data_IF_192954622538
#
_entry.id   IF_192954622538
#
_cell.length_a   1.000
_cell.length_b   1.000
_cell.length_c   1.000
_cell.angle_alpha   90.00
_cell.angle_beta   90.00
_cell.angle_gamma   90.00
#
_symmetry.space_group_name_H-M   'P 1'
#
loop_
_entity.id
_entity.type
_entity.pdbx_description
1 polymer ?
#
# COMPACT_ATOMS: atom_id res chain seq x y z
N UNK A 1 -13.77 29.35 -15.47
CA UNK A 1 -12.51 28.60 -14.56
C UNK A 1 -12.75 27.25 -14.28
N UNK A 2 -12.30 26.28 -14.28
CA UNK A 2 -12.29 25.08 -13.89
C UNK A 2 -13.01 24.52 -12.47
N UNK A 3 -13.83 24.09 -12.29
CA UNK A 3 -14.51 23.85 -10.82
C UNK A 3 -13.03 23.31 -9.89
N UNK A 4 -12.49 22.93 -10.38
CA UNK A 4 -11.87 21.64 -9.37
C UNK A 4 -10.81 23.38 -8.49
N UNK A 5 -10.35 24.26 -9.12
CA UNK A 5 -9.73 25.86 -8.75
C UNK A 5 -10.06 26.03 -7.71
N UNK A 6 -11.49 25.97 -6.92
CA UNK A 6 -12.27 26.82 -6.31
C UNK A 6 -11.52 26.28 -4.31
N UNK A 7 -10.99 25.22 -4.30
CA UNK A 7 -10.18 24.79 -3.37
C UNK A 7 -9.41 26.12 -2.70
N UNK A 8 -9.03 25.99 -1.67
CA UNK A 8 -7.91 27.16 -0.73
C UNK A 8 -6.64 26.47 -0.36
N UNK A 9 -5.77 26.17 -0.35
CA UNK A 9 -4.50 26.08 0.44
C UNK A 9 -4.95 26.00 2.01
N UNK A 10 -4.19 25.05 2.68
CA UNK A 10 -4.63 25.19 4.24
C UNK A 10 -3.92 26.14 4.80
N UNK A 11 -4.04 26.75 5.98
CA UNK A 11 -3.39 27.44 7.12
C UNK A 11 -2.31 27.74 6.91
N UNK A 12 -1.55 26.14 7.43
CA UNK A 12 -0.13 26.17 7.40
C UNK A 12 0.42 26.44 6.72
N UNK A 13 -0.22 25.97 5.41
CA UNK A 13 0.99 26.41 3.74
C UNK A 13 0.70 28.11 3.64
N UNK A 14 -0.46 28.86 3.50
CA UNK A 14 -0.65 30.08 3.49
C UNK A 14 0.39 30.38 4.97
N UNK A 15 0.49 30.18 6.01
CA UNK A 15 1.01 30.55 6.91
C UNK A 15 2.92 30.78 6.78
N UNK A 16 3.23 29.36 5.80
CA UNK A 16 4.55 29.00 5.53
C UNK A 16 4.84 30.08 4.14
N UNK A 17 3.53 30.09 3.15
CA UNK A 17 4.22 30.83 1.94
C UNK A 17 4.24 32.90 2.73
N UNK A 18 3.42 33.24 3.77
CA UNK A 18 3.91 34.36 3.53
C UNK A 18 5.47 34.63 4.48
N UNK A 19 6.00 33.65 4.86
CA UNK A 19 7.34 33.38 5.91
C UNK A 19 8.37 33.64 4.66
N UNK A 20 7.52 33.86 3.24
CA UNK A 20 8.66 33.82 2.76
C UNK A 20 9.97 33.12 1.73
N UNK A 21 10.80 32.84 3.30
CA UNK A 21 12.12 32.09 2.56
C UNK A 21 11.37 30.80 3.73
N UNK A 22 11.69 29.76 2.84
CA UNK A 22 11.64 28.19 3.82
C UNK A 22 12.88 27.63 4.62
N UNK A 23 12.56 27.87 5.64
CA UNK A 23 13.89 27.26 6.81
C UNK A 23 13.21 26.23 7.22
N UNK A 24 14.46 25.03 7.12
CA UNK A 24 13.85 23.88 6.87
C UNK A 24 13.99 23.87 8.87
N UNK A 25 12.88 23.01 9.65
CA UNK A 25 12.48 23.15 10.74
C UNK A 25 14.03 22.48 11.39
N UNK A 26 15.00 22.78 12.29
CA UNK A 26 15.75 22.11 13.47
C UNK A 26 15.66 21.12 14.28
N UNK A 27 14.66 19.96 13.63
CA UNK A 27 13.95 18.53 14.01
C UNK A 27 15.07 17.51 14.44
N UNK A 28 15.41 16.86 14.99
CA UNK A 28 16.21 15.68 15.38
C UNK A 28 15.11 14.19 15.01
N UNK A 29 15.77 13.57 14.71
CA UNK A 29 14.87 12.18 14.81
C UNK A 29 14.40 12.20 15.99
N UNK A 30 15.50 12.52 17.82
CA UNK A 30 15.39 11.79 18.58
C UNK A 30 13.92 12.71 19.28
N UNK A 31 13.93 14.44 18.58
CA UNK A 31 12.28 14.94 19.04
C UNK A 31 11.40 14.18 18.59
N UNK A 32 11.05 13.80 17.17
CA UNK A 32 10.39 12.99 17.01
C UNK A 32 10.02 11.76 17.62
N UNK A 33 10.98 11.09 18.17
CA UNK A 33 10.63 9.65 18.89
C UNK A 33 10.40 9.99 20.34
N UNK A 34 10.94 11.06 21.12
CA UNK A 34 10.38 11.46 22.38
C UNK A 34 9.15 12.10 22.45
N UNK A 35 8.24 12.67 21.25
CA UNK A 35 6.79 12.82 21.11
C UNK A 35 6.21 11.66 20.89
N UNK A 36 6.41 10.61 20.57
CA UNK A 36 5.76 9.59 21.01
C UNK A 36 5.48 9.01 22.43
N UNK A 37 4.53 8.78 22.70
CA UNK A 37 3.83 8.24 24.04
C UNK A 37 4.68 6.56 23.97
N UNK A 38 5.57 6.39 25.34
CA UNK A 38 6.39 5.10 25.93
C UNK A 38 5.81 3.66 25.52
N UNK A 39 4.58 3.87 25.70
CA UNK A 39 3.25 2.10 25.32
C UNK A 39 3.21 1.72 23.87
N UNK A 40 2.87 3.27 22.86
CA UNK A 40 2.69 3.01 21.99
C UNK A 40 3.86 1.84 21.20
N UNK A 41 5.67 1.77 22.03
CA UNK A 41 6.69 1.56 21.20
C UNK A 41 6.87 -0.25 21.93
N UNK A 42 4.87 -0.38 22.77
CA UNK A 42 5.51 -2.11 23.48
C UNK A 42 4.44 -2.83 22.24
N UNK A 43 5.47 -4.11 21.77
CA UNK A 43 5.12 -4.60 20.84
C UNK A 43 3.97 -5.39 21.08
N UNK A 44 3.14 -6.50 20.93
CA UNK A 44 2.14 -7.33 21.52
C UNK A 44 2.34 -8.77 20.73
N UNK A 45 2.80 -9.69 20.90
CA UNK A 45 2.95 -10.79 20.29
C UNK A 45 1.95 -11.54 19.72
N UNK A 46 1.06 -12.07 20.81
CA UNK A 46 -0.08 -12.24 21.02
C UNK A 46 -1.34 -11.58 19.90
N UNK A 47 -0.93 -9.96 19.81
CA UNK A 47 -1.67 -9.44 18.91
C UNK A 47 -1.69 -9.13 17.24
N UNK A 48 -0.45 -9.39 17.54
CA UNK A 48 0.51 -9.71 16.17
C UNK A 48 -0.25 -10.85 15.46
N UNK A 49 -0.03 -12.56 16.39
CA UNK A 49 0.11 -13.55 15.99
C UNK A 49 -1.63 -13.46 15.54
N UNK A 50 -2.92 -13.11 16.30
CA UNK A 50 -3.62 -12.57 16.11
C UNK A 50 -4.38 -12.01 14.72
N UNK A 51 -3.79 -11.57 14.54
CA UNK A 51 -4.15 -10.73 12.75
C UNK A 51 -3.58 -11.19 12.05
N UNK A 52 -2.51 -11.81 12.21
CA UNK A 52 -1.97 -13.11 10.90
C UNK A 52 -2.44 -14.05 10.72
N UNK A 53 -3.10 -14.73 11.84
CA UNK A 53 -3.83 -15.85 12.19
C UNK A 53 -5.59 -15.44 10.98
N UNK A 54 -5.75 -14.02 11.17
CA UNK A 54 -7.39 -13.50 10.23
C UNK A 54 -6.80 -13.51 9.29
N UNK A 55 -5.01 -12.73 8.48
CA UNK A 55 -5.20 -12.77 7.34
C UNK A 55 -4.89 -14.05 6.69
N UNK A 56 -4.07 -15.09 7.49
CA UNK A 56 -4.14 -16.27 6.73
C UNK A 56 -5.59 -17.36 6.87
N UNK A 57 -6.28 -17.01 7.50
CA UNK A 57 -8.21 -17.18 7.20
C UNK A 57 -8.47 -16.86 5.97
N UNK A 58 -8.55 -15.40 6.02
CA UNK A 58 -8.79 -14.50 4.47
C UNK A 58 -8.16 -15.28 3.67
N UNK A 59 -6.78 -15.62 3.19
CA UNK A 59 -6.13 -16.31 2.16
C UNK A 59 -6.60 -17.52 1.65
N UNK A 60 -6.87 -18.29 3.19
CA UNK A 60 -7.57 -19.60 3.01
C UNK A 60 -9.12 -19.60 2.49
N UNK A 61 -10.27 -18.72 3.11
CA UNK A 61 -11.06 -18.75 2.59
C UNK A 61 -11.44 -18.01 1.10
N UNK A 62 -10.69 -17.40 0.43
CA UNK A 62 -10.52 -16.82 -0.80
C UNK A 62 -9.72 -18.15 -2.12
N UNK A 63 -9.11 -19.15 -1.18
CA UNK A 63 -8.46 -19.79 -2.36
C UNK A 63 -9.88 -21.16 -2.18
N UNK A 64 -10.49 -21.36 -0.98
CA UNK A 64 -11.44 -22.34 -0.81
C UNK A 64 -12.90 -21.88 -1.54
N UNK A 65 -12.86 -20.42 -1.99
CA UNK A 65 -13.90 -20.10 -2.99
C UNK A 65 -13.49 -20.38 -4.10
N UNK A 66 -12.35 -19.69 -4.78
CA UNK A 66 -11.69 -20.12 -5.80
C UNK A 66 -11.73 -21.55 -6.34
N UNK A 67 -11.80 -22.48 -5.11
CA UNK A 67 -11.90 -24.07 -5.89
C UNK A 67 -13.38 -24.73 -6.47
N UNK A 68 -14.25 -23.47 -6.50
CA UNK A 68 -15.59 -23.81 -6.84
C UNK A 68 -16.05 -22.29 -7.63
N UNK A 69 -15.17 -21.57 -8.24
CA UNK A 69 -15.38 -20.57 -9.39
C UNK A 69 -16.48 -21.16 -10.42
N UNK A 70 -15.61 -22.68 -11.16
CA UNK A 70 -16.23 -23.17 -12.24
C UNK A 70 -17.60 -23.32 -11.91
N UNK A 71 -18.30 -24.05 -10.29
CA UNK A 71 -19.29 -24.44 -10.29
C UNK A 71 -20.37 -23.23 -9.71
N UNK A 72 -19.68 -22.05 -9.51
CA UNK A 72 -20.53 -20.67 -9.42
C UNK A 72 -20.73 -20.17 -10.62
N UNK A 73 -20.09 -20.28 -11.70
CA UNK A 73 -20.17 -19.48 -13.11
C UNK A 73 -21.05 -20.39 -13.51
N UNK A 74 -21.19 -21.75 -13.58
CA UNK A 74 -22.63 -22.88 -13.97
C UNK A 74 -23.67 -22.00 -13.62
N UNK A 75 -23.93 -22.15 -12.15
CA UNK A 75 -25.24 -22.12 -11.38
C UNK A 75 -25.52 -20.57 -11.68
N UNK A 76 -24.70 -19.54 -11.88
CA UNK A 76 -25.30 -18.14 -12.32
C UNK A 76 -25.84 -17.70 -13.96
N UNK A 77 -25.81 -18.84 -14.53
CA UNK A 77 -25.63 -18.56 -15.90
C UNK A 77 -26.57 -19.78 -16.22
N UNK A 78 -27.03 -20.71 -15.30
CA UNK A 78 -28.05 -21.65 -15.91
C UNK A 78 -27.51 -23.42 -16.85
N UNK A 79 -25.85 -23.25 -16.59
CA UNK A 79 -24.90 -23.75 -17.88
C UNK A 79 -25.05 -23.18 -19.03
N UNK A 80 -25.55 -21.36 -19.54
CA UNK A 80 -25.34 -21.55 -20.57
C UNK A 80 -24.03 -21.09 -21.12
N UNK A 81 -23.20 -21.80 -22.21
CA UNK A 81 -21.67 -21.48 -22.28
C UNK A 81 -21.26 -19.97 -22.50
N UNK A 82 -21.92 -18.82 -23.26
CA UNK A 82 -21.17 -17.63 -23.31
C UNK A 82 -21.32 -16.64 -22.06
N UNK A 83 -22.47 -16.96 -21.26
CA UNK A 83 -22.34 -16.35 -20.10
C UNK A 83 -21.62 -16.82 -18.88
N UNK A 84 -21.43 -18.33 -19.22
CA UNK A 84 -20.88 -19.02 -17.86
C UNK A 84 -19.34 -18.78 -17.95
N UNK A 85 -18.83 -18.55 -19.30
CA UNK A 85 -16.87 -18.35 -19.60
C UNK A 85 -16.67 -16.78 -19.09
N UNK A 86 -17.93 -16.03 -19.21
CA UNK A 86 -17.63 -13.99 -19.21
C UNK A 86 -17.85 -14.09 -17.47
N UNK A 87 -18.73 -14.66 -16.51
CA UNK A 87 -18.84 -14.57 -15.27
C UNK A 87 -17.33 -15.37 -14.72
N UNK A 88 -17.18 -16.91 -15.11
CA UNK A 88 -15.86 -17.22 -14.53
C UNK A 88 -14.91 -16.65 -14.96
N UNK A 89 -14.20 -15.62 -15.94
CA UNK A 89 -13.40 -14.70 -15.82
C UNK A 89 -13.41 -13.87 -14.82
N UNK A 90 -14.22 -12.95 -14.57
CA UNK A 90 -14.55 -11.70 -14.15
C UNK A 90 -14.56 -12.65 -12.68
N UNK A 91 -14.73 -13.67 -12.21
CA UNK A 91 -14.36 -14.36 -10.80
C UNK A 91 -13.17 -14.69 -10.64
N UNK A 92 -12.31 -15.16 -11.57
CA UNK A 92 -10.90 -15.43 -11.46
C UNK A 92 -10.28 -13.82 -11.60
N UNK A 93 -10.40 -12.56 -11.98
CA UNK A 93 -9.83 -11.47 -11.97
C UNK A 93 -9.83 -10.79 -10.40
N UNK A 94 -11.41 -11.25 -10.25
CA UNK A 94 -11.95 -11.22 -8.82
C UNK A 94 -11.35 -11.62 -7.71
N UNK A 95 -10.87 -12.74 -7.70
CA UNK A 95 -9.82 -13.64 -7.11
C UNK A 95 -8.75 -13.24 -6.91
N UNK A 96 -7.81 -13.47 -8.55
CA UNK A 96 -6.46 -12.78 -8.02
C UNK A 96 -6.05 -11.48 -7.59
N UNK A 97 -7.32 -10.82 -7.61
CA UNK A 97 -7.00 -9.24 -7.25
C UNK A 97 -7.42 -8.89 -5.69
N UNK A 98 -7.94 -10.19 -5.10
CA UNK A 98 -8.61 -9.74 -3.54
C UNK A 98 -7.28 -10.88 -2.94
N UNK A 99 -6.85 -11.70 -3.29
CA UNK A 99 -6.09 -12.77 -2.95
C UNK A 99 -4.63 -12.22 -2.72
N UNK A 100 -4.15 -11.40 -3.67
CA UNK A 100 -2.74 -10.38 -3.61
C UNK A 100 -3.06 -10.00 -2.48
N UNK A 101 -3.94 -9.11 -1.90
CA UNK A 101 -4.44 -8.14 -0.96
C UNK A 101 -4.07 -8.74 0.56
N UNK A 102 -4.25 -9.89 0.48
CA UNK A 102 -3.88 -11.01 1.69
C UNK A 102 -2.95 -11.25 2.15
N UNK A 103 -2.01 -11.26 1.61
CA UNK A 103 -0.57 -12.12 1.91
C UNK A 103 -0.27 -11.37 3.37
N UNK A 104 -0.10 -11.81 3.78
CA UNK A 104 1.18 -11.27 5.53
C UNK A 104 2.51 -11.13 5.26
N UNK A 105 3.00 -10.52 5.75
CA UNK A 105 4.67 -10.79 6.87
C UNK A 105 5.28 -9.69 6.80
N UNK A 106 4.65 -8.15 5.78
CA UNK A 106 5.40 -6.93 5.39
C UNK A 106 6.01 -6.25 7.03
N UNK A 107 5.02 -6.82 8.28
CA UNK A 107 5.59 -6.22 9.57
C UNK A 107 6.91 -7.35 10.08
N UNK A 108 6.94 -8.28 9.76
CA UNK A 108 8.14 -9.35 10.17
C UNK A 108 9.27 -8.30 9.78
N UNK A 109 9.77 -7.77 8.63
CA UNK A 109 10.63 -7.45 8.24
C UNK A 109 10.73 -5.71 9.14
N UNK A 110 9.93 -5.38 9.96
CA UNK A 110 9.62 -4.09 10.67
C UNK A 110 10.52 -4.64 11.92
N UNK A 111 10.47 -5.69 12.35
CA UNK A 111 10.47 -6.28 13.44
C UNK A 111 9.07 -5.72 14.45
N UNK A 112 8.36 -5.55 14.19
CA UNK A 112 7.19 -5.17 14.75
C UNK A 112 6.27 -5.72 15.43
N UNK A 113 6.00 -7.71 14.98
CA UNK A 113 5.43 -7.95 15.73
C UNK A 113 6.05 -8.72 16.95
N UNK A 114 7.02 -8.88 17.14
CA UNK A 114 7.51 -9.34 18.64
C UNK A 114 8.58 -8.65 19.03
N UNK A 115 8.85 -8.32 20.53
CA UNK A 115 10.02 -8.05 21.11
C UNK A 115 11.36 -8.69 20.58
N UNK A 116 10.81 -9.84 20.27
CA UNK A 116 11.70 -10.82 20.15
C UNK A 116 12.48 -10.63 18.22
N UNK A 117 13.89 -10.41 17.96
CA UNK A 117 13.95 -10.37 16.86
C UNK A 117 13.51 -11.36 16.22
N UNK A 118 14.35 -12.59 16.54
CA UNK A 118 14.24 -13.82 16.16
C UNK A 118 12.63 -14.26 15.73
N UNK A 119 11.82 -14.31 16.53
CA UNK A 119 10.44 -14.58 16.41
C UNK A 119 10.51 -14.01 14.83
N UNK A 120 10.29 -12.86 14.69
CA UNK A 120 10.08 -11.37 13.71
C UNK A 120 10.69 -12.44 12.54
N UNK A 121 12.16 -12.33 12.40
CA UNK A 121 12.54 -13.35 11.50
C UNK A 121 11.87 -14.83 11.08
N UNK A 122 11.39 -15.57 11.87
CA UNK A 122 11.25 -17.46 11.67
C UNK A 122 9.69 -17.11 11.15
N UNK A 123 8.97 -16.21 11.58
CA UNK A 123 7.98 -15.60 10.98
C UNK A 123 7.70 -14.84 9.81
N UNK A 124 8.64 -14.25 9.31
CA UNK A 124 8.93 -13.46 7.72
C UNK A 124 9.37 -14.36 7.49
N UNK A 125 10.47 -15.48 7.84
CA UNK A 125 10.51 -16.30 6.61
C UNK A 125 9.46 -17.28 5.89
N UNK A 126 9.17 -17.65 7.43
CA UNK A 126 7.86 -19.05 6.75
C UNK A 126 6.85 -17.84 5.84
N UNK A 127 6.03 -17.00 6.29
CA UNK A 127 5.12 -16.01 5.56
C UNK A 127 5.90 -15.68 3.98
N UNK A 128 7.18 -15.50 3.93
CA UNK A 128 6.85 -14.79 2.26
C UNK A 128 7.84 -15.76 1.98
N UNK A 129 8.29 -17.23 2.28
CA UNK A 129 8.24 -18.20 1.69
C UNK A 129 6.90 -18.77 0.83
N UNK A 130 6.09 -18.92 1.23
CA UNK A 130 4.49 -19.23 0.83
C UNK A 130 4.32 -18.38 -0.31
N UNK A 131 4.84 -17.00 -0.48
CA UNK A 131 4.54 -16.66 -1.67
C UNK A 131 5.91 -16.46 -2.36
N UNK A 132 6.85 -16.95 -2.36
CA UNK A 132 8.16 -17.01 -3.10
C UNK A 132 9.41 -16.10 -2.89
N UNK A 133 8.99 -15.41 -1.74
CA UNK A 133 9.94 -14.30 -1.72
C UNK A 133 10.93 -14.50 -0.84
N UNK A 134 12.11 -14.21 -0.95
CA UNK A 134 13.23 -14.46 0.00
C UNK A 134 13.47 -13.48 0.73
N UNK A 135 12.63 -13.96 2.24
CA UNK A 135 12.76 -12.63 3.16
C UNK A 135 13.73 -11.73 3.91
N UNK A 136 14.89 -12.22 3.62
CA UNK A 136 16.04 -11.28 4.03
C UNK A 136 16.16 -10.25 2.84
N UNK A 137 16.28 -10.30 1.85
CA UNK A 137 16.36 -10.08 0.42
C UNK A 137 15.12 -8.78 0.40
N UNK A 138 14.17 -9.32 0.11
CA UNK A 138 12.49 -7.83 0.38
C UNK A 138 13.20 -7.16 1.72
N UNK A 139 13.46 -8.09 3.21
CA UNK A 139 13.63 -6.88 4.15
C UNK A 139 14.79 -5.86 3.83
N UNK A 140 15.43 -6.02 3.46
CA UNK A 140 16.95 -5.15 3.37
C UNK A 140 16.24 -4.05 2.36
N UNK A 141 15.69 -4.36 1.03
CA UNK A 141 15.54 -3.16 0.15
C UNK A 141 14.32 -2.79 0.43
N UNK A 142 13.14 -3.39 1.37
CA UNK A 142 12.43 -2.68 1.73
C UNK A 142 12.44 -1.24 2.99
N UNK A 143 13.64 -1.88 3.59
CA UNK A 143 14.41 -0.91 4.47
C UNK A 143 14.78 0.26 3.58
N UNK A 144 15.67 -0.23 2.60
CA UNK A 144 15.97 1.38 2.00
C UNK A 144 14.78 2.39 1.39
N UNK A 145 13.46 1.44 0.78
CA UNK A 145 12.67 2.35 0.34
C UNK A 145 12.05 2.86 1.67
N UNK A 146 11.85 2.69 2.56
CA UNK A 146 11.00 3.36 3.98
C UNK A 146 12.27 4.33 4.14
N UNK A 147 13.58 4.40 4.24
CA UNK A 147 14.46 5.26 4.25
C UNK A 147 14.53 6.60 3.65
N UNK A 148 13.68 6.11 2.30
CA UNK A 148 14.36 6.72 1.05
C UNK A 148 13.18 7.08 0.43
N UNK A 149 11.88 6.86 0.99
CA UNK A 149 10.40 7.00 0.22
C UNK A 149 10.46 8.46 -0.48
N UNK A 150 9.89 8.18 -1.83
CA UNK A 150 9.70 9.37 -2.65
C UNK A 150 11.20 10.18 -3.15
N UNK A 151 12.38 9.38 -2.89
CA UNK A 151 13.89 10.01 -3.46
C UNK A 151 14.01 9.34 -4.67
N UNK A 152 13.61 9.79 -5.83
CA UNK A 152 14.23 9.55 -6.92
C UNK A 152 15.80 9.45 -7.27
N UNK A 153 16.80 9.42 -6.40
CA UNK A 153 18.46 8.83 -6.31
C UNK A 153 18.39 7.79 -5.52
N UNK A 154 17.49 7.73 -4.51
CA UNK A 154 17.71 6.55 -3.31
C UNK A 154 16.80 5.51 -3.13
N UNK A 155 15.35 6.04 -3.45
CA UNK A 155 14.84 4.78 -3.54
C UNK A 155 14.83 3.68 -4.43
N UNK A 156 14.95 2.28 -4.32
CA UNK A 156 15.43 1.21 -5.25
C UNK A 156 13.89 0.58 -5.66
N UNK A 157 13.62 1.30 -5.13
CA UNK A 157 11.54 0.09 -5.63
C UNK A 157 10.39 0.97 -5.84
N UNK A 158 10.37 2.12 -5.83
CA UNK A 158 9.32 2.89 -5.80
C UNK A 158 9.46 4.34 -6.32
N UNK A 159 9.95 4.59 -7.78
CA UNK A 159 10.83 5.49 -7.83
C UNK A 159 9.78 7.00 -8.17
N UNK A 160 9.65 8.01 -8.21
CA UNK A 160 8.68 8.91 -8.01
C UNK A 160 8.40 8.70 -9.62
N UNK A 161 7.45 9.49 -9.85
CA UNK A 161 7.21 9.95 -11.49
C UNK A 161 7.25 11.35 -11.90
N UNK A 162 8.40 11.61 -12.16
CA UNK A 162 8.46 12.78 -13.32
C UNK A 162 7.29 13.97 -13.34
N UNK A 163 7.47 15.12 -13.76
CA UNK A 163 6.88 16.26 -14.11
C UNK A 163 6.73 15.96 -15.39
N UNK A 164 7.82 15.01 -16.32
CA UNK A 164 7.84 14.88 -17.82
C UNK A 164 6.66 12.93 -17.70
N UNK A 165 6.86 12.72 -16.89
CA UNK A 165 6.45 11.21 -16.79
C UNK A 165 4.53 11.88 -16.79
N UNK A 166 3.95 12.84 -15.91
CA UNK A 166 2.61 13.19 -15.80
C UNK A 166 2.05 14.01 -16.84
N UNK A 167 3.15 14.46 -17.47
CA UNK A 167 3.20 15.64 -18.68
C UNK A 167 2.64 16.55 -18.21
N UNK A 168 3.04 16.94 -17.00
CA UNK A 168 2.65 18.34 -16.22
C UNK A 168 3.48 19.82 -17.25
N UNK A 169 2.53 20.76 -17.07
CA UNK A 169 2.78 22.07 -17.09
C UNK A 169 4.48 22.31 -16.67
N UNK A 170 5.24 23.53 -17.26
CA UNK A 170 6.81 24.28 -16.94
C UNK A 170 6.32 24.33 -15.48
N UNK A 171 7.74 24.12 -14.59
CA UNK A 171 7.56 24.38 -13.09
C UNK A 171 7.00 25.41 -12.51
N UNK A 172 7.43 26.76 -13.76
CA UNK A 172 7.07 27.88 -13.40
C UNK A 172 5.78 28.33 -13.83
N UNK A 173 5.38 27.60 -14.45
CA UNK A 173 3.74 27.43 -14.45
C UNK A 173 2.87 26.84 -13.64
N UNK A 174 2.78 26.93 -12.37
CA UNK A 174 1.99 25.95 -11.36
C UNK A 174 0.39 26.68 -11.31
N UNK A 175 -0.42 25.90 -11.50
CA UNK A 175 -1.67 25.46 -11.32
C UNK A 175 -2.05 25.29 -10.04
N UNK A 176 -2.84 25.85 -9.51
CA UNK A 176 -3.11 25.30 -7.78
C UNK A 176 -3.96 23.94 -7.53
N UNK A 177 -4.05 23.41 -8.29
CA UNK A 177 -4.78 21.44 -8.56
C UNK A 177 -5.16 21.30 -10.11
N UNK A 178 -4.38 19.76 -10.42
CA UNK A 178 -5.12 19.24 -11.68
C UNK A 178 -6.32 18.13 -10.90
N UNK A 179 -6.69 17.59 -11.60
CA UNK A 179 -7.79 16.83 -11.48
C UNK A 179 -7.17 15.26 -11.11
N UNK A 180 -6.13 14.69 -11.52
CA UNK A 180 -5.16 13.83 -11.11
C UNK A 180 -4.76 14.08 -8.94
N UNK A 181 -4.16 15.19 -8.88
CA UNK A 181 -4.10 15.21 -7.16
C UNK A 181 -5.51 15.85 -6.48
N UNK A 182 -6.24 15.67 -7.22
CA UNK A 182 -7.55 15.71 -6.34
C UNK A 182 -8.36 14.40 -5.87
N UNK A 183 -8.27 13.33 -6.85
CA UNK A 183 -9.07 12.21 -7.06
C UNK A 183 -7.79 11.60 -6.21
N UNK A 184 -6.17 11.04 -6.13
CA UNK A 184 -5.31 10.76 -6.00
C UNK A 184 -5.14 10.22 -4.94
N UNK A 185 -5.88 10.70 -3.75
CA UNK A 185 -5.89 10.82 -2.38
C UNK A 185 -7.64 10.05 -1.63
N UNK A 186 -8.53 10.21 -2.88
CA UNK A 186 -9.52 9.21 -2.39
C UNK A 186 -9.30 7.58 -2.14
N UNK A 187 -10.55 7.59 -1.07
CA UNK A 187 -10.60 5.96 -0.99
C UNK A 187 -10.59 5.08 -2.18
N UNK A 188 -11.72 5.41 -2.96
CA UNK A 188 -12.20 5.18 -4.26
C UNK A 188 -10.72 4.88 -5.07
N UNK A 189 -10.24 5.91 -5.27
CA UNK A 189 -9.03 5.87 -6.06
C UNK A 189 -7.87 5.48 -6.08
N UNK A 190 -7.60 4.64 -4.30
CA UNK A 190 -6.73 3.98 -3.63
C UNK A 190 -7.05 3.02 -3.52
N UNK A 191 -7.87 2.45 -3.48
CA UNK A 191 -8.38 0.99 -3.37
C UNK A 191 -8.57 0.61 -4.94
N UNK A 192 -8.75 1.19 -6.21
CA UNK A 192 -8.71 0.80 -7.48
C UNK A 192 -7.00 0.80 -8.08
N UNK A 193 -6.41 1.61 -7.36
CA UNK A 193 -5.09 1.78 -7.66
C UNK A 193 -4.07 0.27 -6.62
N UNK A 194 -4.75 0.22 -5.73
CA UNK A 194 -4.04 -1.06 -5.02
C UNK A 194 -4.60 -2.52 -5.80
N UNK A 195 -5.94 -2.61 -6.15
CA UNK A 195 -6.27 -3.45 -6.98
C UNK A 195 -5.22 -4.09 -8.77
N UNK A 196 -5.97 -2.77 -9.04
CA UNK A 196 -4.79 -3.12 -10.36
C UNK A 196 -3.35 -3.19 -10.21
N UNK A 197 -2.75 -2.48 -9.34
CA UNK A 197 -1.35 -3.35 -9.33
C UNK A 197 -0.90 -4.50 -8.34
N UNK A 198 -1.86 -5.48 -8.09
CA UNK A 198 -2.07 -6.85 -8.58
C UNK A 198 -1.87 -7.65 -9.67
N UNK A 199 -2.22 -7.07 -10.49
CA UNK A 199 -1.93 -7.44 -12.43
C UNK A 199 -0.51 -7.02 -12.51
N UNK A 200 0.06 -6.14 -12.60
CA UNK A 200 1.15 -5.12 -12.86
C UNK A 200 2.27 -5.72 -12.07
#
# INVERSE_FOLDING_TARGET
>A
MPWYQKFQDGPEYEARRRKGTFTPPDLSLKDVRDAVPPHLFQRSTLKSLFYILRHLAFTYAFYYIATHIDCIAQAVTDGGLPGSSFVRSVLWILYWGWQGVTFAGHEAGHDALSPHPWVNAAIGIVLHTSVLTPFYAWRATHRTHHKSTNNIERDETYIPPTRNDLKLPDGKVAVRMDYAEVLEETPAFTLFKMFVRQFL
#
